data_IF_302902245260
#
_entry.id   IF_302902245260
#
_cell.length_a   1.000
_cell.length_b   1.000
_cell.length_c   1.000
_cell.angle_alpha   90.00
_cell.angle_beta   90.00
_cell.angle_gamma   90.00
#
_symmetry.space_group_name_H-M   'P 1'
#
loop_
_entity.id
_entity.type
_entity.pdbx_description
1 polymer ?
#
# COMPACT_ATOMS: atom_id res chain seq x y z
N UNK A 1 -0.19 -5.59 9.96
CA UNK A 1 -0.68 -6.29 10.19
C UNK A 1 -0.98 -6.79 8.57
N UNK A 2 -0.80 -8.36 8.30
CA UNK A 2 -1.15 -8.76 6.93
C UNK A 2 -2.67 -8.74 6.19
N UNK A 3 -2.72 -8.09 5.23
CA UNK A 3 -4.00 -7.77 4.55
C UNK A 3 -3.65 -8.15 2.95
N UNK A 4 -4.94 -8.28 2.43
CA UNK A 4 -5.09 -9.00 0.82
C UNK A 4 -4.84 -7.86 0.04
N UNK A 5 -4.25 -7.86 -1.02
CA UNK A 5 -4.00 -6.44 -1.94
C UNK A 5 -5.04 -6.75 -3.14
N UNK A 6 -5.48 -5.92 -3.20
CA UNK A 6 -7.02 -5.48 -3.96
C UNK A 6 -6.46 -5.09 -5.79
N UNK A 7 -4.83 -4.81 -5.86
CA UNK A 7 -4.18 -3.88 -6.88
C UNK A 7 -3.25 -4.63 -7.32
N UNK A 8 -2.52 -4.32 -7.76
CA UNK A 8 -0.93 -5.10 -9.33
C UNK A 8 -0.01 -4.13 -8.96
N UNK A 9 1.12 -4.14 -8.59
CA UNK A 9 2.55 -3.35 -8.71
C UNK A 9 3.47 -4.30 -9.61
N UNK A 10 3.39 -4.78 -11.28
CA UNK A 10 3.94 -5.84 -11.78
C UNK A 10 4.83 -5.25 -11.97
N UNK A 11 5.80 -3.86 -11.49
CA UNK A 11 6.84 -3.48 -12.08
C UNK A 11 7.57 -3.33 -10.76
N UNK A 12 8.46 -3.77 -10.10
CA UNK A 12 9.06 -3.66 -8.87
C UNK A 12 10.02 -2.90 -8.54
N UNK A 13 10.12 -2.04 -7.19
CA UNK A 13 11.54 -0.89 -7.74
C UNK A 13 12.71 -1.59 -7.03
N UNK A 14 13.97 -1.23 -6.91
CA UNK A 14 14.73 -1.47 -6.45
C UNK A 14 15.10 -1.11 -5.06
N UNK A 15 14.11 -0.31 -4.52
CA UNK A 15 14.39 0.25 -2.97
C UNK A 15 12.89 -0.16 -2.43
N UNK A 16 12.92 -0.19 -1.17
CA UNK A 16 11.60 -0.67 -0.68
C UNK A 16 10.58 0.56 -0.50
N UNK A 17 9.38 0.19 -0.80
CA UNK A 17 8.16 0.88 -1.33
C UNK A 17 7.50 0.79 -0.07
N UNK A 18 6.92 1.87 0.35
CA UNK A 18 5.35 2.50 1.04
C UNK A 18 3.86 3.07 0.69
N UNK A 19 3.70 2.18 -0.36
CA UNK A 19 2.50 2.62 -0.58
C UNK A 19 1.59 2.86 0.06
N UNK A 20 0.92 4.10 -0.51
CA UNK A 20 -0.12 4.16 0.53
C UNK A 20 -1.49 4.02 -0.17
N UNK A 21 -2.41 3.11 0.78
CA UNK A 21 -3.02 2.36 0.45
C UNK A 21 -4.45 2.63 0.98
N UNK A 22 -5.81 2.36 0.62
CA UNK A 22 -7.30 2.34 1.79
C UNK A 22 -7.25 0.98 2.23
N UNK A 23 -8.27 0.90 3.13
CA UNK A 23 -8.88 -0.61 3.59
C UNK A 23 -10.13 -0.49 3.10
N UNK A 24 -10.66 -1.38 2.12
CA UNK A 24 -12.17 -1.29 1.38
C UNK A 24 -12.76 -2.05 2.44
N UNK A 25 -14.05 -1.83 2.32
CA UNK A 25 -14.99 -2.66 3.07
C UNK A 25 -15.34 -3.76 2.70
N UNK A 26 -14.40 -4.82 2.47
CA UNK A 26 -14.01 -6.48 2.14
C UNK A 26 -12.98 -6.54 2.74
N UNK A 27 -12.08 -5.54 3.49
CA UNK A 27 -10.88 -5.89 4.14
C UNK A 27 -9.74 -6.04 3.46
N UNK A 28 -10.00 -5.58 2.40
CA UNK A 28 -8.65 -5.65 1.40
C UNK A 28 -8.14 -4.24 1.49
N UNK A 29 -6.80 -4.28 0.59
CA UNK A 29 -6.24 -2.75 0.70
C UNK A 29 -6.22 -2.43 -0.57
N UNK A 30 -6.34 -0.86 -1.16
CA UNK A 30 -6.60 -0.95 -2.58
C UNK A 30 -5.88 0.08 -2.49
N UNK A 31 -4.18 0.64 -3.50
CA UNK A 31 -3.43 1.22 -3.86
C UNK A 31 -4.10 2.79 -4.46
N UNK A 32 -3.66 3.38 -3.90
CA UNK A 32 -4.13 4.53 -4.54
C UNK A 32 -3.16 5.04 -6.16
N UNK A 33 -3.96 5.44 -6.91
CA UNK A 33 -3.27 5.40 -8.64
C UNK A 33 -1.93 5.90 -9.00
N UNK A 34 -1.42 7.07 -8.13
CA UNK A 34 -0.42 7.27 -8.18
C UNK A 34 0.84 7.63 -6.99
N UNK A 35 1.36 7.32 -7.25
CA UNK A 35 2.47 6.93 -5.71
C UNK A 35 3.30 7.70 -5.77
N UNK A 36 3.68 8.95 -6.70
CA UNK A 36 4.39 9.71 -6.60
C UNK A 36 4.09 10.87 -5.62
N UNK A 37 5.89 10.59 -4.81
CA UNK A 37 5.87 11.58 -3.26
C UNK A 37 5.27 12.71 -3.26
N UNK A 38 5.29 13.89 -4.43
CA UNK A 38 4.64 14.58 -4.43
C UNK A 38 3.33 14.93 -4.27
N UNK A 39 2.09 14.41 -4.93
CA UNK A 39 1.16 13.76 -4.92
C UNK A 39 0.46 14.04 -3.84
N UNK A 40 0.48 15.08 -2.74
CA UNK A 40 0.28 14.92 -1.33
C UNK A 40 -1.41 14.29 -1.12
N UNK A 41 -2.25 14.32 -1.96
CA UNK A 41 -3.56 14.30 -1.78
C UNK A 41 -3.91 12.82 -1.48
N UNK A 42 -2.55 11.88 -1.94
CA UNK A 42 -2.50 10.38 -1.65
C UNK A 42 -2.50 10.06 -0.21
N UNK A 43 -2.18 11.21 0.86
CA UNK A 43 -1.48 10.78 2.22
C UNK A 43 -3.04 10.98 2.91
N UNK A 44 -3.84 12.02 2.27
CA UNK A 44 -5.29 12.16 2.93
C UNK A 44 -6.14 10.97 2.45
N UNK A 45 -6.14 10.40 1.57
CA UNK A 45 -6.84 9.27 1.01
C UNK A 45 -6.63 7.87 1.47
N UNK A 46 -5.28 7.94 1.98
CA UNK A 46 -4.99 6.39 2.46
C UNK A 46 -5.10 6.18 3.80
N UNK A 47 -5.25 5.40 4.60
CA UNK A 47 -5.79 4.79 5.55
C UNK A 47 -4.17 4.15 6.39
N UNK A 48 -3.69 3.99 5.68
CA UNK A 48 -2.02 2.93 6.08
C UNK A 48 -1.29 3.15 4.95
N UNK A 49 -0.21 2.24 4.98
CA UNK A 49 1.14 2.08 4.05
C UNK A 49 0.75 0.51 3.86
N UNK A 50 1.11 0.01 2.77
CA UNK A 50 2.14 -1.38 2.29
C UNK A 50 3.61 -1.28 2.28
N UNK A 51 3.93 -1.86 3.18
CA UNK A 51 5.84 -2.25 3.05
C UNK A 51 6.08 -3.48 2.29
N UNK A 52 6.42 -3.04 1.14
CA UNK A 52 6.88 -3.64 -0.05
C UNK A 52 8.25 -3.81 0.07
N UNK A 53 8.75 -5.18 0.31
CA UNK A 53 10.72 -5.03 0.09
C UNK A 53 10.35 -5.28 -1.20
N UNK A 54 12.22 -4.81 -1.55
CA UNK A 54 12.83 -4.52 -2.62
C UNK A 54 12.43 -5.11 -3.96
N UNK A 55 12.53 -5.31 -5.32
CA UNK A 55 12.40 -6.12 -6.56
C UNK A 55 11.02 -6.76 -6.06
N UNK A 56 10.18 -6.78 -5.15
CA UNK A 56 8.85 -7.52 -5.02
C UNK A 56 7.85 -7.07 -6.09
N UNK A 57 7.11 -7.59 -6.82
CA UNK A 57 6.24 -7.42 -7.51
C UNK A 57 4.66 -7.66 -6.71
N UNK A 58 3.70 -7.11 -6.91
CA UNK A 58 2.53 -7.81 -6.04
C UNK A 58 1.26 -7.77 -7.14
N UNK A 59 0.93 -8.92 -6.85
CA UNK A 59 -0.45 -9.74 -7.93
C UNK A 59 -1.28 -9.47 -6.47
N UNK A 60 -2.64 -8.80 -7.30
CA UNK A 60 -3.87 -9.01 -6.94
C UNK A 60 -4.17 -10.33 -6.14
N UNK A 61 -4.64 -10.30 -5.10
CA UNK A 61 -4.70 -11.93 -4.17
C UNK A 61 -3.86 -11.82 -2.89
N UNK A 62 -2.70 -11.03 -3.28
CA UNK A 62 -1.34 -11.26 -3.17
C UNK A 62 -1.66 -10.84 -1.01
N UNK A 63 -1.18 -11.36 -0.10
CA UNK A 63 -0.46 -11.39 1.11
C UNK A 63 0.34 -10.48 1.27
N UNK A 64 0.02 -8.86 2.00
CA UNK A 64 1.04 -7.69 2.13
C UNK A 64 1.07 -7.27 3.51
N UNK A 65 2.13 -6.29 4.12
CA UNK A 65 2.62 -6.10 5.43
C UNK A 65 1.89 -4.64 5.33
N UNK A 66 1.05 -4.81 5.82
CA UNK A 66 -0.26 -3.62 6.31
C UNK A 66 0.43 -3.01 7.62
N UNK A 67 0.64 -1.38 7.17
CA UNK A 67 1.28 -0.57 8.47
C UNK A 67 -0.10 0.34 8.54
N UNK A 68 -0.85 0.41 9.66
CA UNK A 68 -1.84 1.40 9.32
C UNK A 68 -1.21 2.79 10.23
N UNK A 69 -2.07 3.93 9.71
CA UNK A 69 -1.42 5.37 10.09
C UNK A 69 -2.35 5.49 11.76
N UNK A 70 -3.34 5.14 11.86
CA UNK A 70 -3.82 4.92 13.12
C UNK A 70 -2.96 4.32 14.22
N UNK A 71 -2.18 3.33 13.96
CA UNK A 71 -1.02 2.63 14.76
C UNK A 71 0.24 3.43 14.55
N UNK A 72 0.85 4.16 13.38
CA UNK A 72 1.69 4.76 13.44
C UNK A 72 1.97 6.47 13.67
N UNK A 73 0.79 7.05 13.93
CA UNK A 73 0.89 8.39 14.65
C UNK A 73 0.12 8.26 16.12
N UNK A 74 0.04 7.23 17.18
CA UNK A 74 -0.47 7.29 17.93
C UNK A 74 0.22 7.80 19.28
#
# INVERSE_FOLDING_TARGET
>A
LPLRAEFDLPKPDKRREFLRVRVNAQGGVEAFGNQNSAVLTSTAWADGLVDNPPNHPIARGDTVRYLSFAELLA
#
